data_IF_898060125265
#
_entry.id   IF_898060125265
#
_cell.length_a   1.000
_cell.length_b   1.000
_cell.length_c   1.000
_cell.angle_alpha   90.00
_cell.angle_beta   90.00
_cell.angle_gamma   90.00
#
_symmetry.space_group_name_H-M   'P 1'
#
loop_
_entity.id
_entity.type
_entity.pdbx_description
1 polymer ?
#
# COMPACT_ATOMS: atom_id res chain seq x y z
N UNK A 1 -60.30 -17.06 57.92
CA UNK A 1 -59.35 -17.55 56.91
C UNK A 1 -59.23 -16.20 56.26
N UNK A 2 -58.04 -15.47 56.06
CA UNK A 2 -57.55 -14.92 55.50
C UNK A 2 -55.66 -15.04 55.44
N UNK A 3 -54.54 -15.79 54.10
CA UNK A 3 -53.76 -15.99 54.09
C UNK A 3 -52.80 -14.96 53.28
N UNK A 4 -51.72 -14.08 54.32
CA UNK A 4 -51.29 -13.13 53.35
C UNK A 4 -49.88 -14.03 52.87
N UNK A 5 -49.52 -13.46 51.35
CA UNK A 5 -48.81 -14.17 50.78
C UNK A 5 -46.97 -13.93 51.52
N UNK A 6 -45.92 -14.90 51.49
CA UNK A 6 -44.65 -13.88 51.03
C UNK A 6 -44.18 -13.26 49.97
N UNK A 7 -43.44 -12.06 50.14
CA UNK A 7 -42.60 -11.68 49.31
C UNK A 7 -41.45 -12.07 49.08
N UNK A 8 -40.86 -12.32 48.11
CA UNK A 8 -39.49 -13.10 48.13
C UNK A 8 -38.89 -12.34 47.41
N UNK A 9 -38.38 -11.19 47.35
CA UNK A 9 -37.12 -10.73 46.65
C UNK A 9 -36.05 -11.41 46.14
N UNK A 10 -36.21 -11.76 45.01
CA UNK A 10 -35.31 -12.62 44.04
C UNK A 10 -33.84 -11.66 43.81
N UNK A 11 -32.63 -11.60 43.87
CA UNK A 11 -31.53 -10.95 43.51
C UNK A 11 -31.21 -11.16 41.96
N UNK A 12 -31.49 -10.07 41.45
CA UNK A 12 -31.13 -10.02 39.87
C UNK A 12 -29.45 -10.57 40.03
N UNK A 13 -29.44 -11.56 38.59
CA UNK A 13 -28.25 -11.70 38.08
C UNK A 13 -27.26 -10.83 37.58
N UNK A 14 -26.20 -9.85 37.99
CA UNK A 14 -25.31 -9.30 37.16
C UNK A 14 -24.89 -9.96 35.64
N UNK A 15 -25.18 -9.55 34.84
CA UNK A 15 -24.63 -9.77 33.72
C UNK A 15 -22.59 -9.85 33.33
N UNK A 16 -22.62 -11.07 32.83
CA UNK A 16 -21.08 -11.48 32.69
C UNK A 16 -20.43 -10.18 31.99
N UNK A 17 -18.94 -10.31 32.96
CA UNK A 17 -17.96 -9.29 31.88
C UNK A 17 -17.42 -10.03 30.36
N UNK A 18 -18.37 -9.07 29.53
CA UNK A 18 -17.77 -9.50 28.00
C UNK A 18 -16.08 -9.28 27.87
N UNK A 19 -15.37 -10.63 28.21
CA UNK A 19 -13.98 -10.44 27.45
C UNK A 19 -13.86 -10.10 25.80
N UNK A 20 -13.97 -8.94 25.66
CA UNK A 20 -13.60 -8.55 24.15
C UNK A 20 -12.27 -9.01 24.07
N UNK A 21 -11.92 -10.06 23.04
CA UNK A 21 -10.68 -10.43 22.51
C UNK A 21 -9.96 -9.24 21.92
N UNK A 22 -8.95 -8.88 22.33
CA UNK A 22 -7.98 -7.49 21.98
C UNK A 22 -8.40 -7.71 20.29
N UNK A 23 -8.24 -6.33 19.64
CA UNK A 23 -8.56 -6.56 18.27
C UNK A 23 -7.05 -6.73 17.63
N UNK A 24 -7.16 -7.85 16.71
CA UNK A 24 -6.01 -8.65 15.96
C UNK A 24 -5.81 -7.35 15.10
N UNK A 25 -4.38 -7.29 16.00
CA UNK A 25 -4.17 -6.09 14.65
C UNK A 25 -3.27 -6.84 13.50
N UNK A 26 -4.23 -6.70 12.23
CA UNK A 26 -4.26 -7.00 10.92
C UNK A 26 -2.67 -6.28 10.71
N UNK A 27 -1.68 -6.61 10.05
CA UNK A 27 -0.53 -6.09 9.40
C UNK A 27 -1.33 -4.66 7.98
N UNK A 28 -1.67 -3.90 8.42
CA UNK A 28 -2.29 -2.40 7.38
C UNK A 28 -1.31 -2.25 6.77
N UNK A 29 -0.99 -3.62 6.03
CA UNK A 29 -0.09 -3.31 4.91
C UNK A 29 -0.99 -2.44 3.11
N UNK A 30 -1.61 -1.44 3.28
CA UNK A 30 -2.29 -1.00 2.23
C UNK A 30 -1.59 -1.62 0.91
N UNK A 31 -2.53 -2.19 0.04
CA UNK A 31 -1.72 -2.70 -1.19
C UNK A 31 -1.66 -1.58 -1.97
N UNK A 32 -0.19 -1.42 -2.14
CA UNK A 32 0.52 -0.73 -3.12
C UNK A 32 0.24 -0.73 -4.81
N UNK A 33 0.09 0.68 -4.59
CA UNK A 33 -0.73 0.54 -6.67
C UNK A 33 -0.08 0.07 -7.24
N UNK A 34 1.16 0.70 -7.18
CA UNK A 34 2.90 -0.17 -8.28
C UNK A 34 2.04 -1.55 -8.49
N UNK A 35 1.67 -2.43 -7.47
CA UNK A 35 1.51 -3.91 -7.71
C UNK A 35 0.15 -4.04 -8.50
N UNK A 36 -0.67 -3.38 -8.78
CA UNK A 36 -1.61 -3.75 -9.22
C UNK A 36 -1.35 -3.55 -10.88
N UNK A 37 -0.30 -3.12 -11.49
CA UNK A 37 -0.01 -2.69 -13.01
C UNK A 37 0.61 -3.72 -13.38
N UNK A 38 0.08 -4.61 -13.64
CA UNK A 38 0.89 -6.19 -14.43
C UNK A 38 1.18 -5.95 -16.21
N UNK A 39 0.68 -4.88 -16.48
CA UNK A 39 0.83 -4.11 -17.98
C UNK A 39 0.94 -2.89 -18.60
N UNK A 40 2.32 -2.00 -18.09
CA UNK A 40 2.46 -0.94 -18.53
C UNK A 40 2.45 -0.37 -20.22
N UNK A 41 2.40 -1.34 -21.00
CA UNK A 41 2.49 -0.86 -22.59
C UNK A 41 1.11 -0.31 -22.90
N UNK A 42 -0.03 -0.78 -22.00
CA UNK A 42 -1.35 0.31 -22.00
C UNK A 42 -1.25 1.74 -21.05
N UNK A 43 -0.25 1.81 -20.56
CA UNK A 43 -0.40 3.26 -19.94
C UNK A 43 0.83 3.97 -20.77
N UNK A 44 2.13 3.48 -21.04
CA UNK A 44 3.02 3.76 -21.83
C UNK A 44 3.45 3.35 -23.03
N UNK A 45 2.22 4.26 -24.22
CA UNK A 45 2.36 3.49 -25.87
C UNK A 45 3.28 4.19 -26.45
N UNK A 46 4.23 4.95 -25.65
CA UNK A 46 5.74 5.09 -26.24
C UNK A 46 6.72 4.16 -26.33
N UNK A 47 7.42 3.24 -26.88
CA UNK A 47 7.90 2.69 -27.42
C UNK A 47 9.48 3.49 -27.73
N UNK A 48 10.53 3.26 -27.06
CA UNK A 48 11.47 3.96 -27.01
C UNK A 48 12.80 3.48 -27.97
N UNK A 49 12.43 3.83 -29.29
CA UNK A 49 13.71 3.78 -30.04
C UNK A 49 14.84 4.91 -30.14
N UNK A 50 16.21 3.73 -30.14
CA UNK A 50 17.57 4.46 -29.56
C UNK A 50 17.80 5.78 -30.34
N UNK A 51 17.13 5.97 -31.78
CA UNK A 51 17.62 6.76 -32.57
C UNK A 51 16.82 8.50 -32.08
N UNK A 52 15.66 8.30 -31.13
CA UNK A 52 15.91 9.23 -29.82
C UNK A 52 15.49 11.01 -30.58
N UNK A 53 13.71 11.29 -30.69
CA UNK A 53 13.59 12.34 -30.75
C UNK A 53 12.62 12.12 -29.57
N UNK A 54 11.89 11.07 -28.77
CA UNK A 54 11.15 11.04 -27.97
C UNK A 54 11.49 10.84 -26.64
N UNK A 55 12.54 10.68 -26.08
CA UNK A 55 13.28 10.34 -24.86
C UNK A 55 12.61 11.54 -23.88
N UNK A 56 12.56 12.61 -24.34
CA UNK A 56 12.10 13.63 -23.64
C UNK A 56 11.11 13.51 -22.71
N UNK A 57 10.20 13.21 -23.95
CA UNK A 57 8.56 12.96 -23.57
C UNK A 57 8.68 11.39 -23.11
N UNK A 58 9.52 10.64 -22.97
CA UNK A 58 9.20 9.40 -22.74
C UNK A 58 10.00 9.46 -21.00
N UNK A 59 10.64 10.51 -20.49
CA UNK A 59 10.85 10.45 -19.53
C UNK A 59 9.83 11.26 -18.30
N UNK A 60 9.40 12.18 -19.32
CA UNK A 60 8.10 13.33 -18.41
C UNK A 60 6.86 12.31 -18.35
N UNK A 61 6.58 11.44 -19.33
CA UNK A 61 5.57 10.37 -19.03
C UNK A 61 5.86 9.27 -17.85
N UNK A 62 6.81 8.75 -17.81
CA UNK A 62 7.48 7.51 -16.85
C UNK A 62 7.56 8.28 -15.41
N UNK A 63 7.89 9.60 -15.59
CA UNK A 63 7.68 10.46 -14.53
C UNK A 63 6.33 10.54 -13.71
N UNK A 64 5.11 10.91 -14.71
CA UNK A 64 3.72 11.09 -14.03
C UNK A 64 3.37 9.37 -13.61
N UNK A 65 4.15 9.08 -14.75
CA UNK A 65 3.45 7.17 -13.96
C UNK A 65 3.99 6.85 -12.87
N UNK A 66 4.72 7.12 -12.53
CA UNK A 66 5.65 6.62 -11.16
C UNK A 66 5.24 7.76 -10.03
N UNK A 67 4.82 8.79 -10.39
CA UNK A 67 4.20 9.76 -9.20
C UNK A 67 2.55 8.92 -9.08
N UNK A 68 2.06 8.89 -10.08
CA UNK A 68 0.65 8.46 -9.47
C UNK A 68 0.35 7.19 -9.03
N UNK A 69 1.62 6.23 -9.18
CA UNK A 69 2.04 5.03 -8.60
C UNK A 69 2.39 4.84 -7.25
N UNK A 70 3.29 6.01 -6.54
CA UNK A 70 4.12 6.58 -5.75
C UNK A 70 5.48 6.12 -5.13
N UNK A 71 5.43 5.66 -6.62
CA UNK A 71 7.14 5.38 -6.35
C UNK A 71 8.00 6.08 -7.42
N UNK A 72 8.46 7.22 -7.51
CA UNK A 72 8.99 8.50 -8.00
C UNK A 72 10.38 8.37 -6.92
N UNK A 73 10.19 8.02 -6.19
CA UNK A 73 11.02 8.28 -5.06
C UNK A 73 12.17 7.02 -5.51
N UNK A 74 11.90 5.84 -5.70
CA UNK A 74 12.67 4.86 -6.42
C UNK A 74 13.86 5.23 -7.76
N UNK A 75 13.20 6.42 -8.22
CA UNK A 75 13.80 7.12 -9.76
C UNK A 75 14.71 8.33 -9.80
N UNK A 76 13.82 9.64 -8.76
CA UNK A 76 14.91 10.60 -8.07
C UNK A 76 15.07 10.22 -6.53
N UNK A 77 15.89 10.55 -6.59
CA UNK A 77 16.72 11.08 -5.18
C UNK A 77 16.17 12.06 -4.63
N UNK A 78 15.28 12.18 -3.21
CA UNK A 78 14.86 13.45 -3.09
C UNK A 78 15.83 14.28 -2.48
N UNK A 79 15.20 15.65 -2.79
CA UNK A 79 16.16 16.75 -2.29
C UNK A 79 16.66 16.24 -1.06
N UNK A 80 17.58 17.37 -0.83
CA UNK A 80 18.26 16.79 0.48
C UNK A 80 17.58 17.76 1.51
N UNK A 81 17.47 17.07 2.48
CA UNK A 81 16.25 17.57 3.92
C UNK A 81 14.61 17.52 3.43
N UNK A 82 14.10 16.62 2.47
CA UNK A 82 13.10 16.15 2.59
C UNK A 82 13.30 14.62 2.25
N UNK A 83 14.44 13.72 2.76
CA UNK A 83 14.33 12.18 2.21
C UNK A 83 13.04 11.54 3.33
N UNK A 84 12.44 10.49 2.14
CA UNK A 84 11.59 9.82 2.75
C UNK A 84 12.41 9.19 3.99
N UNK A 85 11.51 8.55 4.82
CA UNK A 85 11.76 7.84 5.90
C UNK A 85 12.30 6.53 5.12
N UNK A 86 13.26 5.87 5.99
CA UNK A 86 14.41 4.79 5.00
C UNK A 86 13.57 3.48 5.40
N UNK A 87 12.95 2.04 4.94
CA UNK A 87 12.38 1.42 5.32
C UNK A 87 13.08 0.75 6.88
N UNK A 88 12.20 0.93 7.85
CA UNK A 88 12.83 0.10 9.05
C UNK A 88 12.85 -1.17 9.34
N UNK A 89 11.92 -2.05 8.90
CA UNK A 89 11.76 -3.42 9.33
C UNK A 89 11.69 -3.99 8.15
N UNK A 90 11.88 -5.79 8.50
CA UNK A 90 11.90 -6.36 7.41
C UNK A 90 11.06 -6.13 6.50
N UNK A 91 9.83 -6.28 6.61
CA UNK A 91 8.69 -6.17 5.43
C UNK A 91 8.15 -4.89 4.95
N UNK A 92 9.10 -3.11 5.29
CA UNK A 92 9.57 -2.81 4.46
C UNK A 92 9.96 -2.70 3.62
N UNK A 93 11.68 -3.54 3.40
CA UNK A 93 12.49 -3.33 2.82
C UNK A 93 12.03 -4.69 1.62
N UNK A 94 11.44 -5.55 2.06
CA UNK A 94 11.06 -6.45 1.28
C UNK A 94 10.06 -5.57 0.08
N UNK A 95 8.96 -4.82 0.72
CA UNK A 95 8.08 -3.91 -0.67
C UNK A 95 8.73 -3.10 -1.30
N UNK A 96 9.97 -2.42 -0.04
CA UNK A 96 10.59 -1.53 -1.23
C UNK A 96 11.83 -2.44 -2.20
N UNK A 97 12.10 -3.48 -2.02
CA UNK A 97 12.89 -4.36 -2.82
C UNK A 97 11.31 -4.69 -4.23
N UNK A 98 10.43 -5.18 -3.84
CA UNK A 98 9.74 -5.14 -4.79
C UNK A 98 9.23 -4.60 -5.53
N UNK A 99 8.80 -3.23 -4.81
CA UNK A 99 8.69 -2.09 -5.86
C UNK A 99 9.83 -1.15 -6.87
N UNK A 100 11.04 -1.81 -6.45
CA UNK A 100 12.05 -1.13 -7.14
C UNK A 100 12.16 -2.25 -8.48
N UNK A 101 12.08 -3.49 -8.04
CA UNK A 101 11.90 -4.37 -8.90
C UNK A 101 10.76 -4.43 -9.93
N UNK A 102 9.60 -3.88 -9.72
CA UNK A 102 8.53 -3.54 -10.21
C UNK A 102 8.92 -2.43 -11.53
N UNK A 103 9.39 -1.14 -10.77
CA UNK A 103 9.79 -0.07 -11.74
C UNK A 103 10.60 -0.13 -12.85
N UNK A 104 11.38 -1.20 -12.43
CA UNK A 104 12.89 -2.12 -13.34
C UNK A 104 11.95 -2.58 -14.83
N UNK A 105 11.08 -3.65 -14.07
CA UNK A 105 9.99 -4.22 -15.08
C UNK A 105 9.49 -3.35 -16.00
N UNK A 106 8.99 -2.42 -15.38
CA UNK A 106 8.02 -1.41 -16.02
C UNK A 106 9.44 -0.52 -17.25
N UNK A 107 10.15 -0.01 -17.20
CA UNK A 107 11.29 0.85 -17.65
C UNK A 107 11.69 -0.52 -19.10
N UNK A 108 12.08 -1.59 -18.40
CA UNK A 108 12.37 -2.97 -19.38
C UNK A 108 11.32 -2.97 -20.45
N UNK A 109 9.93 -3.15 -20.10
CA UNK A 109 8.87 -3.13 -21.06
C UNK A 109 8.71 -2.09 -21.68
N UNK A 110 9.08 -0.72 -21.73
CA UNK A 110 9.11 0.60 -22.84
C UNK A 110 10.16 0.32 -23.30
N UNK A 111 11.26 -0.33 -23.49
CA UNK A 111 12.43 -0.17 -24.48
C UNK A 111 12.07 -1.27 -25.52
N UNK A 112 12.07 -0.41 -26.87
CA UNK A 112 11.73 -1.89 -27.91
C UNK A 112 13.14 -2.78 -27.70
N UNK A 113 12.81 -4.24 -28.00
CA UNK A 113 14.28 -4.91 -28.31
C UNK A 113 14.32 -5.06 -29.98
#
# INVERSE_FOLDING_TARGET
MSIPTPDATIPTPTPAATHTPPPCSSPKNPFHPALAVTNIKNHIPIVLEMENVHFGTWVELFKIHARSHKVLHHIIPPEPGKEKKTPETDDEQELWATLDATVLQWIYSTISS
#
